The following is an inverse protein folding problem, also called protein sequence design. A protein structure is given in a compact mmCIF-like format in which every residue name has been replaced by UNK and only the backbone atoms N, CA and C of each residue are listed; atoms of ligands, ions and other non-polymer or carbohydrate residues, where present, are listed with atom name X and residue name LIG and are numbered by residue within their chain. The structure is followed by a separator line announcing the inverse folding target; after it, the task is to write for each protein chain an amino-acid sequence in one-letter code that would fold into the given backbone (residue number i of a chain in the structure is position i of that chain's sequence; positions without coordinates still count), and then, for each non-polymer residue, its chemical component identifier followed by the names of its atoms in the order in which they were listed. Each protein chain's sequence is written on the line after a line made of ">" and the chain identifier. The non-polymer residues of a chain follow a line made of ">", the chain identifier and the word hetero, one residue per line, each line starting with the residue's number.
data_IF_643976021426
#
_entry.id   IF_643976021426
#
_cell.length_a   1.000
_cell.length_b   1.000
_cell.length_c   1.000
_cell.angle_alpha   90.00
_cell.angle_beta   90.00
_cell.angle_gamma   90.00
#
_symmetry.space_group_name_H-M   'P 1'
#
loop_
_entity.id
_entity.type
_entity.pdbx_description
1 polymer ?
#
# COMPACT_ATOMS: atom_id res chain seq x y z
N UNK A 1 1.98 63.31 18.37
CA UNK A 1 3.07 62.23 18.37
C UNK A 1 3.04 61.72 19.94
N UNK A 2 3.01 61.04 20.77
CA UNK A 2 2.98 60.53 21.89
C UNK A 2 3.67 59.21 21.93
N UNK A 3 4.98 59.17 22.33
CA UNK A 3 5.50 57.79 22.52
C UNK A 3 5.10 57.28 23.96
N UNK A 4 4.04 56.11 24.55
CA UNK A 4 3.76 55.46 25.48
C UNK A 4 4.63 54.57 25.77
N UNK A 5 5.77 54.96 26.58
CA UNK A 5 7.15 53.94 27.21
C UNK A 5 6.44 52.92 28.01
N UNK A 6 6.53 51.81 27.32
CA UNK A 6 6.05 50.76 28.56
C UNK A 6 6.75 50.40 29.53
N UNK A 7 6.65 50.76 30.86
CA UNK A 7 7.31 49.93 32.09
C UNK A 7 7.57 48.71 32.26
N UNK A 8 8.41 47.91 31.51
CA UNK A 8 8.78 46.65 31.63
C UNK A 8 8.73 46.03 32.89
N UNK A 9 8.58 44.88 33.67
CA UNK A 9 8.46 44.41 34.79
C UNK A 9 9.91 44.17 35.22
N UNK A 10 9.94 43.97 36.24
CA UNK A 10 11.46 43.10 36.55
C UNK A 10 11.72 41.46 35.62
N UNK A 11 10.85 40.83 35.94
CA UNK A 11 10.54 39.70 35.19
C UNK A 11 10.50 39.38 33.77
N UNK A 12 10.31 40.39 33.03
CA UNK A 12 10.39 40.94 31.94
C UNK A 12 11.27 41.19 31.15
N UNK A 13 12.04 41.74 32.11
CA UNK A 13 13.63 42.25 31.55
C UNK A 13 14.70 41.33 31.85
N UNK A 14 14.30 40.22 32.66
CA UNK A 14 14.78 39.13 33.05
C UNK A 14 14.64 37.53 31.89
N UNK A 15 13.75 37.46 31.30
CA UNK A 15 13.43 36.62 30.19
C UNK A 15 13.84 37.33 28.93
N UNK A 16 14.02 38.82 28.89
CA UNK A 16 14.36 39.47 27.62
C UNK A 16 16.17 39.57 27.63
N UNK A 17 16.82 39.83 28.43
CA UNK A 17 18.00 39.37 28.79
C UNK A 17 18.45 37.82 28.75
N UNK A 18 17.46 37.06 29.02
CA UNK A 18 18.02 35.63 28.50
C UNK A 18 18.05 35.01 26.80
N UNK A 19 16.74 35.73 26.99
CA UNK A 19 16.55 35.23 24.88
C UNK A 19 17.05 36.19 23.84
N UNK A 20 17.97 37.67 24.59
CA UNK A 20 18.95 37.83 24.02
C UNK A 20 20.18 37.07 23.83
N UNK A 21 20.77 36.56 25.17
CA UNK A 21 22.13 35.73 25.45
C UNK A 21 21.65 34.57 24.39
N UNK A 22 20.49 33.71 24.57
CA UNK A 22 20.13 33.02 23.39
C UNK A 22 20.65 32.88 22.28
N UNK A 23 20.15 33.98 21.35
CA UNK A 23 20.38 34.56 20.61
C UNK A 23 21.62 34.91 20.15
N UNK A 24 22.50 35.57 20.90
CA UNK A 24 24.12 36.19 21.05
C UNK A 24 24.88 34.42 20.89
N UNK A 25 24.43 33.52 21.78
CA UNK A 25 25.10 32.51 21.72
C UNK A 25 24.85 31.59 20.21
N UNK A 26 23.56 31.42 19.50
CA UNK A 26 23.34 31.22 18.64
C UNK A 26 23.94 31.81 17.21
N UNK A 27 23.96 32.68 17.49
CA UNK A 27 25.08 33.51 16.29
C UNK A 27 26.49 33.39 16.19
N UNK A 28 27.39 33.45 17.76
CA UNK A 28 28.26 33.25 17.77
C UNK A 28 28.47 32.00 17.06
N UNK A 29 28.14 30.66 17.35
CA UNK A 29 27.96 29.63 16.68
C UNK A 29 27.92 29.32 15.39
N UNK A 30 27.67 30.93 14.37
CA UNK A 30 27.21 31.08 13.27
C UNK A 30 28.49 32.06 12.26
N UNK A 31 29.14 32.38 12.73
CA UNK A 31 30.58 33.17 12.77
C UNK A 31 31.10 32.81 11.04
N UNK A 32 30.72 34.52 10.65
CA UNK A 32 30.78 34.88 9.03
C UNK A 32 32.15 34.48 8.44
N UNK A 33 32.92 33.65 8.95
CA UNK A 33 34.36 33.04 8.51
C UNK A 33 34.88 31.97 7.56
N UNK A 34 33.70 30.93 7.84
CA UNK A 34 33.45 29.96 6.80
C UNK A 34 32.60 29.98 5.74
N UNK A 35 32.93 29.59 4.64
CA UNK A 35 31.90 29.84 3.26
C UNK A 35 31.75 28.33 3.89
N UNK A 36 30.01 27.81 3.15
CA UNK A 36 29.59 26.97 3.34
C UNK A 36 29.71 26.09 2.33
N UNK A 37 30.11 25.04 2.37
CA UNK A 37 30.68 24.25 1.30
C UNK A 37 29.60 24.02 0.19
N UNK A 38 28.60 24.01 0.86
CA UNK A 38 27.20 24.15 -0.41
C UNK A 38 27.06 25.56 -1.11
N UNK A 39 27.75 26.82 -0.84
CA UNK A 39 27.22 27.30 -1.82
C UNK A 39 28.91 27.33 -3.18
N UNK A 40 29.91 26.72 -2.59
CA UNK A 40 30.96 26.33 -4.16
C UNK A 40 30.23 25.14 -4.57
N UNK A 41 29.72 24.31 -4.11
CA UNK A 41 28.98 23.53 -4.94
C UNK A 41 27.76 23.79 -5.69
N UNK A 42 27.27 24.61 -5.29
CA UNK A 42 25.92 25.32 -5.78
C UNK A 42 26.15 26.09 -7.45
N UNK A 43 27.55 26.56 -7.20
CA UNK A 43 28.28 27.66 -7.98
C UNK A 43 28.88 26.74 -9.09
N UNK A 44 29.86 25.93 -8.51
CA UNK A 44 30.27 24.37 -9.83
C UNK A 44 29.19 23.75 -10.17
N UNK A 45 28.24 23.45 -9.65
CA UNK A 45 26.95 22.64 -10.22
C UNK A 45 26.52 23.90 -11.40
N UNK A 46 26.47 24.79 -11.08
CA UNK A 46 25.45 25.90 -11.68
C UNK A 46 27.02 26.39 -13.27
N UNK A 47 27.58 26.35 -13.21
CA UNK A 47 28.76 26.45 -14.15
C UNK A 47 28.49 24.85 -15.11
N UNK A 48 29.06 23.93 -14.44
CA UNK A 48 28.92 22.56 -15.33
C UNK A 48 27.51 22.61 -16.06
N UNK A 49 26.43 23.13 -15.67
CA UNK A 49 25.00 23.04 -16.27
C UNK A 49 24.86 24.22 -17.36
N UNK A 50 25.61 25.07 -17.32
CA UNK A 50 25.84 26.22 -18.77
C UNK A 50 26.91 25.46 -19.40
N UNK A 51 27.63 24.78 -19.19
CA UNK A 51 28.59 24.32 -20.02
C UNK A 51 28.45 23.16 -20.71
N UNK A 52 27.02 22.47 -20.40
CA UNK A 52 26.62 21.27 -20.66
C UNK A 52 25.50 21.78 -22.05
N UNK A 53 24.40 22.71 -21.57
CA UNK A 53 23.92 23.59 -22.31
C UNK A 53 24.25 24.28 -23.46
N UNK A 54 25.33 24.72 -22.98
CA UNK A 54 26.55 25.48 -24.35
C UNK A 54 26.96 24.36 -25.51
N UNK A 55 27.09 22.82 -24.84
CA UNK A 55 27.49 21.42 -25.95
C UNK A 55 26.21 21.50 -27.02
N UNK A 56 24.95 21.37 -26.27
CA UNK A 56 23.93 20.81 -26.92
C UNK A 56 23.37 22.06 -27.84
N UNK A 57 23.61 23.22 -27.25
CA UNK A 57 23.42 24.01 -28.32
C UNK A 57 23.92 24.74 -29.42
N UNK A 58 25.51 23.82 -29.19
CA UNK A 58 26.31 23.82 -30.57
C UNK A 58 26.16 22.66 -30.87
N UNK A 59 25.62 21.44 -30.88
CA UNK A 59 25.66 20.47 -31.57
C UNK A 59 24.19 20.93 -32.49
N UNK A 60 24.28 20.52 -34.10
CA UNK A 60 23.39 20.54 -35.13
C UNK A 60 22.34 19.82 -34.74
N UNK A 61 20.86 20.07 -34.84
CA UNK A 61 20.14 19.14 -34.61
C UNK A 61 20.01 18.16 -35.73
N UNK A 62 19.92 16.73 -35.88
CA UNK A 62 20.16 15.87 -36.64
C UNK A 62 19.08 16.15 -37.89
N UNK A 63 19.41 16.76 -38.99
CA UNK A 63 18.58 17.02 -40.01
C UNK A 63 17.27 16.75 -40.44
N UNK A 64 16.55 16.60 -40.12
CA UNK A 64 15.26 15.92 -40.43
C UNK A 64 15.47 15.86 -42.22
N UNK A 65 15.56 14.30 -42.32
CA UNK A 65 15.39 13.71 -44.04
C UNK A 65 14.15 14.45 -44.46
N UNK A 66 14.02 14.70 -45.94
CA UNK A 66 12.81 15.18 -46.30
C UNK A 66 11.64 13.83 -46.48
N UNK A 67 10.65 14.36 -45.96
CA UNK A 67 9.54 13.19 -46.01
C UNK A 67 9.30 12.34 -46.72
N UNK A 68 8.87 11.04 -46.64
CA UNK A 68 9.21 9.54 -47.61
C UNK A 68 7.33 9.74 -48.18
N UNK A 69 7.21 9.68 -49.12
CA UNK A 69 5.85 9.78 -49.21
C UNK A 69 5.11 8.10 -49.33
N UNK A 70 3.75 8.41 -48.28
CA UNK A 70 3.10 6.98 -47.84
C UNK A 70 2.91 6.04 -48.95
N UNK A 71 3.02 5.03 -48.73
CA UNK A 71 3.15 4.04 -49.68
C UNK A 71 1.79 3.36 -49.81
N UNK A 72 0.85 2.94 -50.63
CA UNK A 72 -0.32 3.02 -50.58
C UNK A 72 -0.51 0.93 -49.92
N UNK A 73 -1.80 0.97 -49.23
CA UNK A 73 -1.92 0.26 -47.91
C UNK A 73 -2.26 -1.41 -48.88
N UNK A 74 -1.48 -2.13 -48.45
CA UNK A 74 -1.94 -3.93 -48.81
C UNK A 74 -2.95 -4.27 -47.91
N UNK A 75 -4.22 -4.61 -48.29
CA UNK A 75 -4.99 -5.30 -47.54
C UNK A 75 -4.96 -6.21 -47.25
N UNK A 76 -4.62 -6.24 -45.95
CA UNK A 76 -4.95 -7.86 -45.53
C UNK A 76 -6.42 -8.16 -45.46
N UNK A 77 -6.44 -9.17 -46.32
CA UNK A 77 -7.68 -9.79 -46.97
C UNK A 77 -8.31 -10.62 -45.41
N UNK A 78 -9.63 -9.89 -44.55
CA UNK A 78 -9.52 -11.03 -43.45
C UNK A 78 -10.77 -12.00 -44.02
N UNK A 79 -9.97 -13.00 -43.87
CA UNK A 79 -10.16 -14.22 -43.82
C UNK A 79 -11.57 -14.57 -42.82
N UNK A 80 -12.93 -14.96 -43.09
CA UNK A 80 -14.24 -15.19 -42.08
C UNK A 80 -13.69 -15.93 -41.26
N UNK A 81 -14.61 -16.22 -40.22
CA UNK A 81 -13.91 -17.15 -39.25
C UNK A 81 -15.31 -18.44 -39.56
N UNK A 82 -14.35 -19.60 -40.00
CA UNK A 82 -15.16 -20.68 -40.17
C UNK A 82 -15.64 -21.53 -39.18
N UNK A 83 -16.78 -21.53 -38.39
CA UNK A 83 -16.89 -22.81 -37.37
C UNK A 83 -16.19 -24.05 -37.30
N UNK A 84 -15.60 -24.66 -36.48
CA UNK A 84 -14.83 -26.13 -36.20
C UNK A 84 -15.58 -26.60 -35.19
N UNK A 85 -16.24 -27.65 -35.83
CA UNK A 85 -17.54 -28.18 -35.03
C UNK A 85 -16.66 -29.48 -34.53
N UNK A 86 -17.60 -29.49 -33.09
CA UNK A 86 -17.32 -30.55 -32.28
C UNK A 86 -17.26 -31.75 -32.89
N UNK A 87 -16.22 -32.83 -33.00
CA UNK A 87 -16.83 -34.16 -32.97
C UNK A 87 -17.18 -34.68 -31.66
N UNK A 88 -18.59 -34.86 -32.06
CA UNK A 88 -19.09 -35.70 -30.81
C UNK A 88 -18.55 -37.33 -30.47
N UNK A 89 -18.59 -37.72 -29.52
CA UNK A 89 -18.44 -39.20 -29.31
C UNK A 89 -19.34 -39.95 -29.12
N UNK A 90 -19.97 -41.27 -29.91
CA UNK A 90 -20.88 -41.15 -30.05
C UNK A 90 -21.07 -42.54 -29.06
N UNK A 91 -22.43 -42.56 -28.09
CA UNK A 91 -23.30 -43.44 -27.40
C UNK A 91 -24.13 -44.44 -28.43
N UNK A 92 -23.78 -45.57 -28.16
CA UNK A 92 -24.52 -47.00 -28.47
C UNK A 92 -24.00 -47.80 -27.75
N UNK A 93 -25.02 -48.81 -27.56
CA UNK A 93 -25.26 -49.21 -26.29
C UNK A 93 -25.31 -51.47 -26.01
N UNK A 94 -25.31 -51.50 -24.45
CA UNK A 94 -25.55 -52.54 -23.80
C UNK A 94 -26.43 -52.25 -23.11
N UNK A 95 -27.59 -53.57 -22.67
CA UNK A 95 -28.54 -53.12 -21.47
C UNK A 95 -29.27 -54.20 -21.12
N UNK A 96 -29.62 -54.23 -19.80
CA UNK A 96 -30.11 -55.82 -18.94
C UNK A 96 -29.44 -56.11 -17.58
N UNK A 97 -29.58 -55.65 -16.57
CA UNK A 97 -30.65 -56.69 -15.74
C UNK A 97 -30.31 -58.07 -15.37
N UNK A 98 -29.78 -58.38 -14.32
CA UNK A 98 -30.54 -59.06 -13.03
C UNK A 98 -29.97 -59.11 -11.96
N UNK A 99 -30.76 -59.87 -10.93
CA UNK A 99 -30.90 -59.56 -9.09
C UNK A 99 -29.75 -60.53 -8.28
N UNK A 100 -29.86 -60.77 -7.09
CA UNK A 100 -28.87 -60.83 -6.00
C UNK A 100 -28.65 -62.26 -5.47
N UNK A 101 -28.37 -63.03 -4.39
CA UNK A 101 -27.24 -62.41 -3.43
C UNK A 101 -26.19 -63.51 -2.74
N UNK A 102 -26.14 -63.41 -2.11
CA UNK A 102 -25.41 -63.08 -0.77
C UNK A 102 -24.11 -63.30 0.17
N UNK A 103 -23.71 -62.73 1.35
CA UNK A 103 -22.77 -63.11 2.56
C UNK A 103 -21.70 -62.56 2.01
N UNK A 104 -20.48 -61.82 3.22
CA UNK A 104 -20.17 -62.24 4.35
C UNK A 104 -19.77 -60.92 5.15
N UNK A 105 -19.77 -61.35 6.32
CA UNK A 105 -20.22 -59.80 7.28
C UNK A 105 -19.11 -59.80 8.31
N UNK A 106 -19.40 -59.26 9.61
CA UNK A 106 -19.14 -57.39 9.51
C UNK A 106 -18.01 -56.69 10.24
N UNK A 107 -17.65 -55.61 10.32
CA UNK A 107 -16.65 -54.92 10.79
C UNK A 107 -17.54 -53.53 11.23
N UNK A 108 -17.89 -53.36 12.83
CA UNK A 108 -18.05 -52.03 13.30
C UNK A 108 -18.34 -50.53 13.08
N UNK A 109 -19.69 -50.66 13.44
CA UNK A 109 -20.12 -48.90 13.37
C UNK A 109 -19.46 -48.50 14.09
N UNK A 110 -19.36 -46.83 13.64
CA UNK A 110 -19.19 -45.42 13.91
C UNK A 110 -19.57 -44.52 13.51
N UNK A 111 -20.70 -43.67 14.35
CA UNK A 111 -21.48 -42.57 13.66
C UNK A 111 -20.99 -41.41 13.22
N UNK A 112 -21.12 -40.37 12.45
CA UNK A 112 -20.55 -39.53 11.89
C UNK A 112 -20.77 -38.50 13.05
N UNK A 113 -19.89 -38.16 14.24
CA UNK A 113 -20.25 -36.77 15.30
C UNK A 113 -19.88 -35.81 14.42
N UNK A 114 -21.28 -35.40 13.88
CA UNK A 114 -21.32 -33.46 13.57
C UNK A 114 -21.12 -33.12 14.31
N UNK A 115 -20.12 -32.30 14.84
CA UNK A 115 -20.24 -31.10 16.40
C UNK A 115 -18.80 -30.94 16.59
N UNK A 116 -17.87 -30.91 15.50
CA UNK A 116 -16.59 -29.83 15.52
C UNK A 116 -16.23 -28.55 14.56
N UNK A 117 -17.70 -28.27 13.84
CA UNK A 117 -17.67 -27.07 12.96
C UNK A 117 -18.27 -25.78 13.65
N UNK A 118 -18.93 -26.10 15.06
CA UNK A 118 -19.19 -24.62 16.02
C UNK A 118 -18.18 -23.60 16.64
N UNK A 119 -17.17 -24.79 17.46
CA UNK A 119 -16.45 -24.36 18.37
C UNK A 119 -15.16 -23.79 17.60
N UNK A 120 -14.55 -23.62 16.31
CA UNK A 120 -13.77 -22.63 16.02
C UNK A 120 -13.99 -21.66 15.52
N UNK A 121 -15.25 -20.89 15.87
CA UNK A 121 -15.88 -19.77 15.80
C UNK A 121 -15.67 -19.53 17.01
N UNK A 122 -14.86 -19.38 17.85
CA UNK A 122 -14.23 -18.91 19.35
C UNK A 122 -14.09 -17.31 19.13
N UNK A 123 -14.75 -17.03 19.94
CA UNK A 123 -14.97 -14.60 19.91
C UNK A 123 -13.37 -14.40 20.40
N UNK A 124 -12.45 -14.51 19.56
CA UNK A 124 -11.04 -13.74 19.26
C UNK A 124 -10.78 -12.36 20.26
N UNK A 125 -11.66 -12.85 22.07
CA UNK A 125 -11.39 -11.23 22.42
C UNK A 125 -10.08 -10.83 22.04
N UNK A 126 -10.07 -9.65 21.23
CA UNK A 126 -8.58 -8.88 21.17
C UNK A 126 -7.59 -8.33 22.23
N UNK A 127 -6.47 -9.34 22.11
CA UNK A 127 -5.39 -8.87 22.74
C UNK A 127 -4.99 -8.22 22.87
N UNK A 128 -4.16 -7.19 24.17
CA UNK A 128 -3.67 -5.95 24.10
C UNK A 128 -2.79 -5.60 22.92
N UNK A 129 -3.24 -4.73 22.04
CA UNK A 129 -2.60 -4.43 20.95
C UNK A 129 -1.07 -3.93 21.19
N UNK A 130 0.05 -4.98 22.04
CA UNK A 130 1.44 -4.94 21.57
C UNK A 130 1.91 -4.54 20.05
N UNK A 131 1.88 -3.34 19.89
CA UNK A 131 2.54 -2.84 18.23
C UNK A 131 3.53 -2.53 18.36
N UNK A 132 4.14 -2.80 19.24
CA UNK A 132 5.89 -2.59 19.43
C UNK A 132 6.99 -3.83 19.38
N UNK A 133 5.90 -5.27 19.04
CA UNK A 133 6.29 -6.51 19.01
C UNK A 133 6.54 -6.68 17.74
N UNK A 134 7.69 -7.18 17.49
CA UNK A 134 7.66 -7.67 16.26
C UNK A 134 6.83 -8.74 15.66
N UNK A 135 6.04 -8.76 14.07
CA UNK A 135 5.05 -9.76 14.14
C UNK A 135 5.56 -11.13 13.95
N UNK A 136 4.67 -12.34 14.43
CA UNK A 136 5.07 -13.26 14.15
C UNK A 136 5.50 -13.89 12.97
N UNK A 137 4.87 -13.39 11.93
CA UNK A 137 5.42 -13.94 10.30
C UNK A 137 6.87 -13.19 10.26
N UNK A 138 7.67 -12.43 10.49
CA UNK A 138 8.54 -12.14 10.39
C UNK A 138 9.87 -12.50 11.27
N UNK A 139 9.47 -13.73 12.13
CA UNK A 139 10.71 -14.35 12.74
C UNK A 139 11.67 -14.79 11.87
N UNK A 140 10.88 -15.34 10.54
CA UNK A 140 11.09 -16.82 9.47
C UNK A 140 11.48 -15.70 8.12
N UNK A 141 12.08 -16.10 7.02
CA UNK A 141 12.19 -15.99 5.77
C UNK A 141 11.24 -16.02 5.55
N UNK A 142 10.23 -14.84 4.67
CA UNK A 142 8.86 -14.57 4.33
C UNK A 142 8.56 -14.20 2.36
N UNK A 143 7.41 -14.68 1.97
CA UNK A 143 6.96 -13.67 1.01
C UNK A 143 5.80 -12.43 1.21
N UNK A 144 6.63 -11.36 -0.08
CA UNK A 144 5.80 -10.47 0.43
C UNK A 144 5.65 -10.04 -0.75
N UNK A 145 3.94 -9.47 -1.49
CA UNK A 145 3.69 -9.10 -2.64
C UNK A 145 4.19 -7.54 -2.95
N UNK A 146 4.79 -6.78 -3.53
CA UNK A 146 4.60 -5.63 -3.60
C UNK A 146 3.74 -5.13 -4.99
N UNK A 147 3.02 -4.14 -4.31
CA UNK A 147 2.53 -3.23 -4.93
C UNK A 147 2.40 -1.45 -4.96
N UNK A 148 1.68 -0.75 -6.01
CA UNK A 148 2.36 0.48 -6.37
C UNK A 148 0.77 1.43 -5.57
N UNK A 149 0.99 2.26 -4.75
CA UNK A 149 -0.44 2.94 -4.28
C UNK A 149 0.44 4.63 -4.81
N UNK A 150 -0.82 5.31 -5.66
CA UNK A 150 -0.43 6.93 -6.01
C UNK A 150 1.18 6.82 -5.69
N UNK A 151 2.53 5.90 -6.55
CA UNK A 151 3.45 5.99 -6.93
C UNK A 151 3.99 5.74 -5.68
N UNK A 152 3.97 4.84 -4.74
CA UNK A 152 4.05 4.71 -3.43
C UNK A 152 4.40 3.23 -3.61
N UNK A 153 5.62 2.50 -3.68
CA UNK A 153 5.34 1.20 -3.26
C UNK A 153 5.66 0.61 -2.23
N UNK A 154 4.77 -0.36 -2.00
CA UNK A 154 4.15 -1.02 -0.57
C UNK A 154 4.34 -2.51 -0.62
N UNK A 155 4.96 -3.02 0.63
CA UNK A 155 5.20 -4.99 0.86
C UNK A 155 4.24 -4.91 1.76
N UNK A 156 3.50 -6.07 1.05
CA UNK A 156 2.85 -7.10 2.15
C UNK A 156 2.97 -8.31 2.42
N UNK A 157 3.00 -9.00 3.81
CA UNK A 157 3.36 -10.65 3.74
C UNK A 157 1.76 -11.68 3.07
N UNK A 158 2.75 -12.07 2.29
CA UNK A 158 1.52 -13.37 1.49
C UNK A 158 0.19 -13.71 2.24
N UNK A 159 1.20 -14.28 3.56
CA UNK A 159 0.26 -14.92 4.77
C UNK A 159 -0.85 -14.72 5.78
N UNK A 160 -0.67 -12.69 5.24
CA UNK A 160 -1.81 -11.81 5.55
C UNK A 160 -2.65 -11.62 4.78
N UNK A 161 -2.56 -12.01 3.00
CA UNK A 161 -3.73 -11.79 2.14
C UNK A 161 -4.35 -12.97 2.12
N UNK A 162 -5.61 -12.65 1.20
CA UNK A 162 -6.41 -13.17 0.83
C UNK A 162 -6.43 -13.05 -0.70
N UNK A 163 -7.58 -12.99 -1.09
CA UNK A 163 -7.98 -12.52 -2.91
C UNK A 163 -7.66 -11.00 -2.84
N UNK A 164 -7.04 -11.30 -4.10
CA UNK A 164 -7.24 -10.13 -5.31
C UNK A 164 -8.47 -9.98 -6.19
N UNK A 165 -9.09 -9.03 -5.70
CA UNK A 165 -10.27 -8.62 -6.92
C UNK A 165 -10.15 -7.39 -7.94
N UNK A 166 -10.49 -7.51 -8.97
CA UNK A 166 -10.03 -6.51 -10.00
C UNK A 166 -11.46 -5.39 -9.52
N UNK A 167 -11.19 -4.32 -9.59
CA UNK A 167 -12.01 -2.98 -9.53
C UNK A 167 -12.91 -2.26 -10.39
N UNK A 168 -11.87 -3.09 -12.04
CA UNK A 168 -12.91 -2.49 -13.27
C UNK A 168 -13.76 -3.18 -13.06
N UNK A 169 -15.11 -2.52 -13.82
CA UNK A 169 -16.60 -3.13 -13.80
C UNK A 169 -17.37 -3.51 -12.35
N UNK A 170 -16.36 -3.33 -11.17
CA UNK A 170 -16.86 -3.67 -9.74
C UNK A 170 -17.99 -2.33 -9.19
N UNK A 171 -19.29 -2.20 -9.06
CA UNK A 171 -19.51 -1.16 -7.96
C UNK A 171 -19.60 -1.35 -7.04
N UNK A 172 -18.51 -0.42 -5.96
CA UNK A 172 -18.50 -0.13 -4.56
C UNK A 172 -20.00 0.65 -3.89
N UNK A 173 -20.31 -0.03 -3.21
CA UNK A 173 -21.75 0.50 -2.41
C UNK A 173 -21.30 1.44 -1.56
N UNK A 174 -21.44 2.62 -1.47
CA UNK A 174 -20.67 4.09 -0.65
C UNK A 174 -21.52 4.33 0.75
N UNK A 175 -20.76 3.87 1.91
CA UNK A 175 -21.67 4.22 3.27
C UNK A 175 -21.39 5.41 3.87
N UNK A 176 -22.62 6.58 3.67
CA UNK A 176 -22.66 7.85 4.35
C UNK A 176 -22.35 7.81 5.81
N UNK A 177 -21.70 8.72 5.88
CA UNK A 177 -21.63 9.26 7.52
C UNK A 177 -20.08 8.49 7.70
N UNK A 178 -19.64 7.60 6.88
CA UNK A 178 -18.05 7.02 7.25
C UNK A 178 -16.79 7.97 6.78
N UNK A 179 -15.87 7.58 7.62
CA UNK A 179 -14.66 8.57 7.04
C UNK A 179 -14.36 8.22 5.83
N UNK A 180 -13.39 9.62 5.31
CA UNK A 180 -13.03 9.72 3.90
C UNK A 180 -12.14 8.89 3.19
N UNK A 181 -11.35 7.94 4.18
CA UNK A 181 -9.99 6.97 3.52
C UNK A 181 -11.03 5.74 3.28
N UNK A 182 -12.40 5.48 3.63
CA UNK A 182 -13.82 4.23 3.49
C UNK A 182 -14.15 4.47 1.97
N UNK A 183 -13.83 3.70 0.78
CA UNK A 183 -14.40 3.83 -0.10
C UNK A 183 -15.67 3.25 -0.50
N UNK A 184 -15.80 1.85 -0.01
CA UNK A 184 -17.02 1.19 0.56
C UNK A 184 -17.50 -0.38 0.14
N UNK A 185 -18.29 -0.66 0.09
CA UNK A 185 -18.26 -2.17 0.20
C UNK A 185 -18.65 -2.87 -0.73
N UNK A 186 -17.28 -4.07 -1.28
CA UNK A 186 -17.50 -4.79 -2.38
C UNK A 186 -18.20 -5.90 -1.97
N UNK A 187 -18.85 -6.56 -2.67
CA UNK A 187 -19.51 -7.99 -2.73
C UNK A 187 -18.46 -8.69 -3.36
N UNK A 188 -18.08 -10.27 -2.05
CA UNK A 188 -16.85 -10.85 -2.91
C UNK A 188 -17.77 -12.29 -2.59
N UNK A 189 -16.89 -13.28 -3.15
CA UNK A 189 -17.70 -14.97 -2.83
C UNK A 189 -17.20 -15.06 -1.28
N UNK A 190 -16.20 -14.19 -0.44
CA UNK A 190 -15.94 -14.76 1.41
C UNK A 190 -17.21 -13.88 1.91
N UNK A 191 -17.83 -13.37 0.93
CA UNK A 191 -18.95 -12.18 1.76
C UNK A 191 -18.37 -10.44 1.48
N UNK A 192 -18.88 -9.40 2.62
CA UNK A 192 -19.09 -8.35 2.18
C UNK A 192 -17.67 -7.44 2.58
N UNK A 193 -16.97 -7.13 1.67
CA UNK A 193 -15.57 -6.71 2.23
C UNK A 193 -15.71 -5.25 2.36
N UNK A 194 -15.60 -4.37 2.80
CA UNK A 194 -15.32 -2.88 3.51
C UNK A 194 -14.16 -2.53 2.62
N UNK A 195 -14.01 -1.92 1.88
CA UNK A 195 -12.74 -1.01 1.11
C UNK A 195 -12.58 0.11 1.54
N UNK A 196 -11.31 -0.26 1.38
CA UNK A 196 -10.48 1.29 1.99
C UNK A 196 -9.32 1.60 1.12
N UNK A 197 -8.81 2.71 0.87
CA UNK A 197 -8.16 3.70 0.29
C UNK A 197 -6.73 3.27 0.95
N UNK A 198 -5.98 2.57 0.20
CA UNK A 198 -4.88 2.38 1.23
C UNK A 198 -3.53 4.07 0.28
N UNK A 199 -4.00 4.63 -0.54
CA UNK A 199 -3.52 5.86 -0.56
C UNK A 199 -3.60 7.13 0.46
N UNK A 200 -4.92 6.91 0.69
CA UNK A 200 -5.31 7.98 1.71
C UNK A 200 -4.62 7.80 2.92
N UNK A 201 -4.85 6.52 3.59
CA UNK A 201 -4.26 5.75 4.38
C UNK A 201 -2.70 6.27 5.06
N UNK A 202 -2.19 6.04 3.86
CA UNK A 202 -0.62 5.93 3.93
C UNK A 202 -0.27 7.59 4.13
N UNK A 203 -0.27 8.41 3.12
CA UNK A 203 -0.05 9.45 2.48
C UNK A 203 -0.99 10.72 2.65
N UNK A 204 -1.57 10.85 3.76
CA UNK A 204 -2.99 11.38 4.01
C UNK A 204 -2.53 12.97 3.49
N UNK A 205 -1.55 13.25 3.61
CA UNK A 205 -1.05 14.58 3.36
C UNK A 205 -1.06 15.34 1.86
N UNK A 206 -0.66 14.01 1.35
CA UNK A 206 0.31 13.97 -0.25
C UNK A 206 -1.23 13.52 -1.20
N UNK A 207 -2.40 13.65 -0.80
CA UNK A 207 -4.04 12.74 -1.48
C UNK A 207 -3.82 13.79 -2.02
N UNK A 208 -4.71 13.27 -3.75
CA UNK A 208 -5.13 13.64 -4.23
C UNK A 208 -6.64 13.00 -4.99
N UNK A 209 -7.91 13.59 -5.16
CA UNK A 209 -8.62 12.67 -5.46
C UNK A 209 -8.68 12.06 -7.03
N UNK A 210 -7.94 12.53 -8.02
CA UNK A 210 -7.64 11.27 -9.12
C UNK A 210 -6.48 10.32 -8.50
N UNK A 211 -5.93 9.99 -7.49
CA UNK A 211 -5.54 8.82 -7.27
C UNK A 211 -6.86 7.89 -6.72
N UNK A 212 -7.85 8.07 -6.35
CA UNK A 212 -9.20 7.37 -5.93
C UNK A 212 -9.78 6.84 -7.53
N UNK A 213 -9.30 7.58 -9.00
CA UNK A 213 -9.92 7.03 -10.35
C UNK A 213 -8.68 6.00 -10.40
N UNK A 214 -7.78 6.14 -9.88
CA UNK A 214 -6.48 5.02 -10.79
C UNK A 214 -6.49 3.58 -9.91
N UNK A 215 -7.70 3.30 -9.04
CA UNK A 215 -7.36 2.16 -8.27
C UNK A 215 -8.25 1.31 -9.42
N UNK A 216 -7.15 0.54 -9.10
CA UNK A 216 -7.81 -1.00 -10.10
C UNK A 216 -8.01 -2.32 -9.70
N UNK A 217 -7.44 -2.43 -8.15
CA UNK A 217 -7.33 -3.87 -7.32
C UNK A 217 -7.75 -3.32 -6.27
N UNK A 218 -8.39 -4.33 -5.66
CA UNK A 218 -8.86 -4.95 -4.34
C UNK A 218 -8.41 -5.72 -3.73
N UNK A 219 -6.98 -6.06 -3.31
CA UNK A 219 -6.79 -7.18 -2.05
C UNK A 219 -7.21 -7.37 -0.86
N UNK A 220 -7.80 -8.35 -0.10
CA UNK A 220 -8.86 -8.84 0.84
C UNK A 220 -7.71 -8.86 1.90
N UNK A 221 -8.05 -8.68 3.17
CA UNK A 221 -7.00 -9.26 4.35
C UNK A 221 -7.47 -10.50 4.91
N UNK A 222 -6.71 -11.79 5.33
CA UNK A 222 -7.02 -12.82 5.87
C UNK A 222 -7.32 -12.39 7.06
N UNK A 223 -8.54 -13.61 7.47
CA UNK A 223 -9.23 -13.66 8.44
C UNK A 223 -9.88 -11.97 8.75
N UNK A 224 -10.04 -11.24 8.03
CA UNK A 224 -10.96 -9.57 8.38
C UNK A 224 -11.53 -9.11 7.22
N UNK A 225 -12.72 -8.58 7.13
CA UNK A 225 -13.77 -8.44 6.56
C UNK A 225 -13.25 -6.72 5.37
N UNK A 226 -12.14 -6.75 5.39
CA UNK A 226 -11.54 -5.33 4.71
C UNK A 226 -11.28 -5.87 3.28
N UNK A 227 -10.44 -4.51 2.78
CA UNK A 227 -9.79 -5.05 1.38
C UNK A 227 -9.00 -3.84 1.24
N UNK A 228 -8.18 -3.91 1.33
CA UNK A 228 -6.57 -2.45 0.49
C UNK A 228 -7.17 -2.30 -1.14
N UNK A 229 -7.74 -1.20 -1.37
CA UNK A 229 -7.59 -0.87 -2.91
C UNK A 229 -6.67 -0.40 -3.12
N UNK A 230 -5.72 -0.21 -4.35
CA UNK A 230 -4.68 -0.42 -4.97
C UNK A 230 -4.15 0.03 -6.31
N UNK A 231 -3.82 0.57 -6.79
CA UNK A 231 -3.49 1.33 -8.09
C UNK A 231 -3.30 -0.02 -9.06
N UNK A 232 -1.97 -0.60 -8.66
CA UNK A 232 -1.41 -1.64 -9.40
C UNK A 232 -0.73 -2.55 -8.33
N UNK A 233 -1.09 -3.92 -8.67
CA UNK A 233 -0.31 -5.67 -7.85
C UNK A 233 0.52 -5.41 -9.36
N UNK A 234 2.12 -5.93 -8.41
CA UNK A 234 3.52 -5.58 -9.32
C UNK A 234 3.92 -7.00 -8.86
N UNK A 235 4.63 -7.61 -8.19
CA UNK A 235 5.40 -9.07 -8.10
C UNK A 235 5.54 -9.30 -6.47
N UNK A 236 5.57 -10.27 -6.73
CA UNK A 236 6.36 -11.30 -4.65
C UNK A 236 7.51 -11.67 -5.35
N UNK A 237 8.05 -11.35 -3.98
CA UNK A 237 9.41 -11.44 -3.25
C UNK A 237 9.56 -12.31 -2.33
N UNK A 238 10.59 -12.85 -1.93
CA UNK A 238 11.24 -13.37 -0.84
C UNK A 238 11.68 -12.00 -0.04
N UNK A 239 11.54 -12.38 1.36
CA UNK A 239 12.54 -10.98 2.22
C UNK A 239 13.10 -12.04 3.06
N UNK A 240 14.31 -11.34 3.52
CA UNK A 240 14.84 -11.77 4.68
C UNK A 240 14.13 -10.83 5.99
N UNK A 241 13.95 -11.09 6.97
CA UNK A 241 14.20 -10.31 8.25
C UNK A 241 15.19 -9.10 8.54
N UNK A 242 16.47 -9.23 7.97
CA UNK A 242 17.82 -8.79 8.12
C UNK A 242 17.69 -7.59 6.99
N UNK A 243 17.05 -7.67 5.95
CA UNK A 243 16.80 -7.21 4.58
C UNK A 243 16.11 -5.73 4.96
N UNK A 244 15.42 -5.79 6.38
CA UNK A 244 14.33 -5.28 6.98
C UNK A 244 14.70 -3.63 8.02
N UNK A 245 14.74 -2.76 7.39
CA UNK A 245 14.31 -1.67 8.73
C UNK A 245 13.78 -1.28 9.39
N UNK A 246 13.88 -2.73 10.51
CA UNK A 246 12.08 -2.05 11.46
C UNK A 246 12.55 -1.06 12.16
N UNK A 247 10.87 -0.50 12.48
CA UNK A 247 10.58 0.78 13.37
C UNK A 247 10.10 0.22 14.94
N UNK A 248 11.74 0.40 15.60
CA UNK A 248 10.99 0.72 16.92
C UNK A 248 10.02 1.43 17.78
N UNK A 249 9.68 2.31 17.16
CA UNK A 249 8.69 3.65 17.63
C UNK A 249 7.34 3.20 16.79
N UNK A 250 6.23 2.76 16.96
CA UNK A 250 5.10 1.76 16.29
C UNK A 250 4.10 3.34 16.46
N UNK A 251 3.96 3.49 17.45
CA UNK A 251 3.08 4.78 18.26
C UNK A 251 2.34 5.58 16.91
N UNK A 252 2.83 6.53 16.74
CA UNK A 252 2.74 7.15 15.42
C UNK A 252 1.80 6.80 14.03
N UNK A 253 2.57 5.34 13.72
CA UNK A 253 1.73 4.71 12.43
C UNK A 253 2.36 3.18 12.69
N UNK A 254 0.98 2.52 13.59
CA UNK A 254 1.75 1.15 14.19
C UNK A 254 1.17 0.09 12.78
N UNK A 255 0.44 0.34 11.87
CA UNK A 255 0.53 -0.02 10.04
C UNK A 255 2.36 -0.24 9.82
N UNK A 256 3.06 0.66 9.72
CA UNK A 256 4.69 0.95 9.24
C UNK A 256 5.14 -0.42 10.01
N UNK A 257 5.34 -1.35 9.77
CA UNK A 257 6.36 -2.50 10.38
C UNK A 257 8.14 -2.05 10.32
N UNK A 258 8.00 -1.91 9.11
CA UNK A 258 9.60 -1.14 8.30
C UNK A 258 9.31 -0.92 7.52
N UNK A 259 10.95 -0.89 6.72
CA UNK A 259 11.37 -0.46 5.36
C UNK A 259 12.16 -1.41 4.61
N UNK A 260 11.92 -1.74 3.61
CA UNK A 260 12.87 -3.20 3.01
C UNK A 260 13.95 -2.11 2.47
N UNK A 261 15.24 -2.59 2.97
CA UNK A 261 16.67 -1.98 1.89
C UNK A 261 16.28 -2.17 0.59
N UNK A 262 16.75 -3.22 0.22
CA UNK A 262 16.83 -3.48 -1.62
C UNK A 262 15.84 -2.95 -2.27
N UNK A 263 14.58 -2.87 -1.85
CA UNK A 263 13.45 -2.69 -2.48
C UNK A 263 13.08 -1.13 -2.51
N UNK A 264 13.56 -0.53 -1.22
CA UNK A 264 12.92 1.02 -0.92
C UNK A 264 12.08 0.95 -0.59
N UNK A 265 10.94 -0.29 -0.24
CA UNK A 265 9.38 -0.12 -0.10
C UNK A 265 9.31 0.16 1.50
N UNK A 266 8.02 0.65 1.69
CA UNK A 266 7.61 0.43 2.93
C UNK A 266 7.02 -0.99 3.61
N UNK A 267 7.00 -2.00 4.34
CA UNK A 267 6.61 -3.32 5.03
C UNK A 267 5.13 -2.61 5.91
N UNK A 268 4.26 -3.11 5.08
CA UNK A 268 2.81 -3.10 6.19
C UNK A 268 2.82 -4.34 6.43
N UNK A 269 2.14 -3.88 8.31
CA UNK A 269 1.66 -5.14 8.81
C UNK A 269 0.29 -4.92 8.71
N UNK A 270 -0.20 -5.92 8.37
CA UNK A 270 -2.20 -5.40 7.53
C UNK A 270 -2.86 -6.02 8.82
N UNK A 271 -2.26 -6.57 10.19
CA UNK A 271 -3.00 -7.14 11.51
C UNK A 271 -3.18 -6.01 12.00
N UNK A 272 -2.00 -5.57 12.45
CA UNK A 272 -2.35 -3.81 12.97
C UNK A 272 -2.62 -2.86 12.55
N UNK A 273 -2.80 -2.97 11.42
CA UNK A 273 -4.02 -1.90 10.48
C UNK A 273 -5.38 -2.43 10.73
N UNK A 274 -5.67 -3.52 10.42
CA UNK A 274 -7.34 -4.03 10.61
C UNK A 274 -7.61 -3.99 12.11
N UNK A 275 -6.74 -4.19 12.91
CA UNK A 275 -7.23 -4.14 14.79
C UNK A 275 -7.13 -2.38 15.34
N UNK A 276 -6.00 -1.07 14.31
CA UNK A 276 -6.28 -0.29 14.73
C UNK A 276 -7.78 0.57 13.90
N UNK A 277 -8.78 -0.42 12.86
CA UNK A 277 -9.30 0.09 12.56
C UNK A 277 -10.83 -0.51 13.41
N UNK A 278 -10.89 -1.51 13.67
CA UNK A 278 -11.43 -2.48 14.58
C UNK A 278 -12.02 -1.51 15.85
N UNK A 279 -10.86 -0.87 16.34
CA UNK A 279 -10.37 -0.23 17.57
C UNK A 279 -11.17 1.38 17.26
N UNK A 280 -11.39 1.90 16.10
CA UNK A 280 -11.80 3.03 15.71
C UNK A 280 -10.52 4.18 16.53
N UNK A 281 -9.56 3.74 16.35
CA UNK A 281 -8.14 4.70 17.56
C UNK A 281 -7.80 5.56 15.90
N UNK A 282 -7.91 5.46 14.78
CA UNK A 282 -8.12 6.29 13.95
C UNK A 282 -8.55 7.54 14.01
N UNK A 283 -9.61 7.90 14.56
CA UNK A 283 -9.92 9.01 14.49
C UNK A 283 -9.51 9.71 15.71
N UNK A 284 -8.37 9.51 16.35
CA UNK A 284 -7.28 9.86 17.45
C UNK A 284 -5.68 10.44 16.08
N UNK A 285 -5.59 9.70 15.32
CA UNK A 285 -4.48 9.91 14.66
C UNK A 285 -4.48 10.96 13.66
N UNK A 286 -5.74 10.89 13.12
CA UNK A 286 -5.96 12.14 12.24
C UNK A 286 -6.13 13.57 12.86
N UNK A 287 -6.61 13.59 14.47
CA UNK A 287 -6.50 14.88 14.56
C UNK A 287 -5.25 15.30 15.49
N UNK A 288 -4.34 14.35 15.46
CA UNK A 288 -3.09 14.92 15.95
C UNK A 288 -2.77 14.93 17.71
N UNK A 289 -3.98 14.20 18.29
CA UNK A 289 -3.88 13.99 19.37
C UNK A 289 -2.73 12.81 20.22
N UNK A 290 -1.83 12.80 19.66
CA UNK A 290 -0.91 12.11 20.85
C UNK A 290 0.18 13.41 21.29
N UNK A 291 -0.31 13.90 22.84
CA UNK A 291 0.45 14.56 23.42
C UNK A 291 0.56 13.41 24.96
#
# INVERSE_FOLDING_TARGET
>A
MSRSAATSTRSQLALQSYLDGLLQEATLELEPGTAPESSVAIDEFQAAVLEEQVRDARQPAPALAPARAPSPIARLDFAEPRPLVLPTVELLPSAAVVEPPPVIEPVIVVEPVVDLQLEQRAERVPAPLNFDERPDWAEEPFECLLFDVAGLTLAVPLVCLGSIYPLVDQELTPLFGQPEWFLGILPSQAGNLKVLDTARWVMPDRYRDDFRRGLQYVISVQGYEWGLAVHQVSRSIRLDPSEIKWRSQRVQRPWLAGTVIEHMCALLDVSALAELIASGAVKRMNNGQLH
#
